data_IF_697771830621
#
_entry.id   IF_697771830621
#
_cell.length_a   1.000
_cell.length_b   1.000
_cell.length_c   1.000
_cell.angle_alpha   90.00
_cell.angle_beta   90.00
_cell.angle_gamma   90.00
#
_symmetry.space_group_name_H-M   'P 1'
#
loop_
_entity.id
_entity.type
_entity.pdbx_description
1 polymer ?
#
# COMPACT_ATOMS: atom_id res chain seq x y z
N UNK A 1 1.33 -1.88 -5.37
CA UNK A 1 1.09 -1.13 -6.78
C UNK A 1 0.37 -1.57 -8.07
N UNK A 2 -0.66 -0.82 -8.88
CA UNK A 2 -0.81 -1.95 -9.85
C UNK A 2 0.47 -1.66 -10.89
N UNK A 3 1.05 -2.98 -11.45
CA UNK A 3 2.22 -3.25 -11.93
C UNK A 3 1.52 -2.24 -13.64
N UNK A 4 0.35 -2.23 -13.95
CA UNK A 4 0.01 -1.79 -15.36
C UNK A 4 -0.04 -0.28 -15.40
N UNK A 5 -0.57 0.59 -13.57
CA UNK A 5 -0.06 1.85 -13.81
C UNK A 5 1.11 2.17 -13.63
N UNK A 6 2.21 1.00 -13.11
CA UNK A 6 3.39 2.20 -13.02
C UNK A 6 3.76 1.96 -14.47
N UNK A 7 3.57 1.16 -15.35
CA UNK A 7 3.92 1.17 -16.63
C UNK A 7 3.63 2.17 -17.45
N UNK A 8 1.91 2.38 -17.19
CA UNK A 8 1.29 3.60 -18.02
C UNK A 8 1.77 4.97 -17.17
N UNK A 9 1.89 5.04 -16.54
CA UNK A 9 2.51 6.38 -15.97
C UNK A 9 4.34 6.91 -16.33
N UNK A 10 5.13 5.91 -16.77
CA UNK A 10 6.37 5.88 -16.89
C UNK A 10 6.07 6.09 -18.21
N UNK A 11 5.73 5.46 -19.14
CA UNK A 11 5.20 5.52 -20.48
C UNK A 11 5.05 7.09 -20.82
N UNK A 12 4.40 7.76 -20.37
CA UNK A 12 3.55 9.08 -20.00
C UNK A 12 4.37 9.98 -19.92
N UNK A 13 5.18 9.61 -19.20
CA UNK A 13 6.35 10.58 -18.36
C UNK A 13 7.26 11.18 -19.57
N UNK A 14 8.08 9.50 -20.08
CA UNK A 14 8.57 9.59 -21.67
C UNK A 14 7.88 9.82 -22.65
N UNK A 15 6.48 9.99 -23.16
CA UNK A 15 6.11 10.62 -24.08
C UNK A 15 6.28 12.33 -24.10
N UNK A 16 6.26 13.11 -23.26
CA UNK A 16 5.90 14.44 -22.58
C UNK A 16 7.31 15.04 -23.22
N UNK A 17 8.41 14.06 -22.98
CA UNK A 17 9.88 14.22 -23.54
C UNK A 17 10.33 13.90 -24.93
N UNK A 18 9.55 13.30 -25.77
CA UNK A 18 9.73 12.57 -27.25
C UNK A 18 10.13 11.04 -26.98
N UNK A 19 10.56 10.74 -25.84
CA UNK A 19 10.62 9.23 -25.74
C UNK A 19 9.97 8.01 -25.83
N UNK A 20 10.12 6.98 -26.50
CA UNK A 20 9.29 5.95 -26.20
C UNK A 20 9.60 4.62 -24.65
N UNK A 21 9.19 4.39 -23.94
CA UNK A 21 9.42 4.22 -22.84
C UNK A 21 8.90 2.38 -22.68
N UNK A 22 9.15 1.89 -22.43
CA UNK A 22 9.57 0.21 -22.28
C UNK A 22 10.01 -0.36 -21.07
N UNK A 23 9.02 -1.17 -20.01
CA UNK A 23 9.48 -1.87 -18.83
C UNK A 23 8.70 -3.06 -18.78
N UNK A 24 10.04 -3.77 -18.14
CA UNK A 24 9.86 -5.23 -18.03
C UNK A 24 9.79 -5.00 -16.01
N UNK A 25 8.68 -5.33 -15.64
CA UNK A 25 9.00 -5.42 -14.16
C UNK A 25 8.62 -6.89 -13.71
N UNK A 26 9.45 -6.95 -13.29
CA UNK A 26 9.98 -8.24 -11.93
C UNK A 26 9.93 -8.06 -10.52
N UNK A 27 9.89 -9.10 -10.15
CA UNK A 27 9.65 -9.00 -8.02
C UNK A 27 10.72 -8.43 -7.78
N UNK A 28 12.09 -8.25 -7.84
CA UNK A 28 13.02 -7.09 -7.41
C UNK A 28 13.21 -6.02 -7.86
N UNK A 29 13.36 -6.12 -9.50
CA UNK A 29 13.92 -5.75 -10.35
C UNK A 29 13.15 -5.19 -11.46
N UNK A 30 13.28 -3.76 -11.93
CA UNK A 30 12.73 -3.29 -13.16
C UNK A 30 13.99 -3.26 -14.70
N UNK A 31 13.24 -3.43 -15.75
CA UNK A 31 14.38 -3.46 -16.88
C UNK A 31 13.71 -2.53 -17.49
N UNK A 32 14.09 -1.28 -17.02
CA UNK A 32 13.83 0.11 -18.02
C UNK A 32 14.73 -0.03 -19.72
N UNK A 33 13.65 0.24 -20.33
CA UNK A 33 14.63 0.47 -21.70
C UNK A 33 13.78 2.13 -22.51
N UNK A 34 14.40 2.60 -22.82
CA UNK A 34 14.04 4.28 -23.06
C UNK A 34 14.78 4.19 -24.60
N UNK A 35 14.11 4.51 -25.32
CA UNK A 35 14.21 5.50 -26.94
C UNK A 35 14.13 6.36 -27.53
N UNK A 36 14.74 6.96 -27.58
CA UNK A 36 14.72 8.52 -28.43
C UNK A 36 14.18 8.17 -29.60
N UNK A 37 13.05 8.72 -30.00
CA UNK A 37 12.57 8.86 -30.67
C UNK A 37 12.85 9.76 -32.18
N UNK A 38 13.95 10.53 -32.25
CA UNK A 38 14.15 11.20 -32.85
C UNK A 38 15.72 10.64 -33.18
N UNK A 39 16.13 9.96 -31.82
CA UNK A 39 17.69 9.81 -32.38
C UNK A 39 17.96 7.94 -32.73
N UNK A 40 16.98 7.78 -32.32
CA UNK A 40 16.83 6.22 -32.32
C UNK A 40 17.70 5.88 -31.55
N UNK A 41 18.58 6.64 -30.69
CA UNK A 41 19.48 6.10 -29.21
C UNK A 41 18.40 5.15 -28.68
N UNK A 42 19.23 3.90 -27.90
CA UNK A 42 18.42 3.38 -26.77
C UNK A 42 18.89 3.37 -25.34
N UNK A 43 18.78 3.63 -24.78
CA UNK A 43 19.54 3.06 -23.24
C UNK A 43 18.49 2.08 -22.32
N UNK A 44 19.07 1.18 -21.90
CA UNK A 44 19.10 0.17 -21.08
C UNK A 44 19.67 -0.08 -19.46
N UNK A 45 18.77 0.21 -18.44
CA UNK A 45 18.91 -0.06 -17.32
C UNK A 45 18.50 -0.88 -16.72
N UNK A 46 18.86 -2.06 -15.42
CA UNK A 46 18.08 -2.63 -14.78
C UNK A 46 18.22 -1.78 -13.50
N UNK A 47 16.53 -1.93 -13.04
CA UNK A 47 17.33 -0.48 -11.27
C UNK A 47 16.41 -1.54 -10.16
N UNK A 48 17.10 -1.77 -9.40
CA UNK A 48 16.19 -2.94 -8.38
C UNK A 48 15.29 -1.81 -7.51
N UNK A 49 14.02 -2.58 -7.56
CA UNK A 49 13.06 -1.88 -6.10
C UNK A 49 13.70 -2.12 -4.81
N UNK A 50 13.34 -1.09 -4.48
CA UNK A 50 13.96 -0.58 -2.92
C UNK A 50 12.67 -1.17 -1.92
N UNK A 51 13.01 -1.83 -0.91
CA UNK A 51 11.50 -1.82 0.16
C UNK A 51 10.92 -0.78 1.00
N UNK A 52 10.51 0.08 0.37
CA UNK A 52 9.42 0.98 0.80
C UNK A 52 7.94 1.13 0.95
N UNK A 53 8.02 1.40 2.47
CA UNK A 53 6.29 1.23 2.94
C UNK A 53 5.05 1.74 1.54
N UNK A 54 3.89 1.17 1.86
CA UNK A 54 3.15 1.46 0.85
C UNK A 54 2.44 2.61 0.86
N UNK A 55 2.81 3.38 0.05
CA UNK A 55 1.46 5.33 0.29
C UNK A 55 0.75 5.13 -0.63
N UNK A 56 -0.51 5.13 -0.75
CA UNK A 56 -1.46 5.84 -1.74
C UNK A 56 -1.41 6.67 -2.30
N UNK A 57 -1.26 8.03 -0.76
CA UNK A 57 -1.29 9.72 -1.44
C UNK A 57 0.39 9.54 -2.25
N UNK A 58 1.43 8.86 -2.16
CA UNK A 58 2.47 9.27 -3.36
C UNK A 58 1.83 8.42 -4.37
N UNK A 59 1.78 7.44 -4.31
CA UNK A 59 1.19 6.89 -5.55
C UNK A 59 0.12 7.87 -6.37
N UNK A 60 -0.80 8.49 -5.79
CA UNK A 60 -1.96 9.22 -6.46
C UNK A 60 -1.18 10.31 -7.11
N UNK A 61 -0.51 11.33 -6.22
CA UNK A 61 0.28 12.57 -6.45
C UNK A 61 1.37 11.65 -7.81
N UNK A 62 1.60 10.77 -7.60
CA UNK A 62 2.92 10.96 -8.99
C UNK A 62 2.33 10.08 -9.97
N UNK A 63 0.71 9.79 -10.00
CA UNK A 63 0.31 9.45 -10.89
C UNK A 63 -0.33 11.04 -11.47
N UNK A 64 -0.62 11.77 -10.57
CA UNK A 64 -0.84 13.19 -11.33
C UNK A 64 0.22 14.19 -12.08
N UNK A 65 1.54 13.77 -11.51
CA UNK A 65 2.18 14.27 -11.76
C UNK A 65 2.59 13.61 -13.13
N UNK A 66 2.57 12.78 -13.87
CA UNK A 66 2.66 11.97 -14.57
C UNK A 66 1.83 12.76 -15.94
N UNK A 67 0.35 12.99 -15.58
CA UNK A 67 -0.58 14.02 -16.50
C UNK A 67 -0.31 14.89 -16.67
N UNK A 68 0.02 15.93 -15.65
CA UNK A 68 0.43 17.42 -15.70
C UNK A 68 2.28 17.70 -16.48
N UNK A 69 2.94 16.14 -16.18
CA UNK A 69 3.93 16.61 -16.97
C UNK A 69 3.41 16.36 -18.69
N UNK A 70 2.55 15.76 -19.24
CA UNK A 70 2.24 15.93 -20.24
C UNK A 70 1.28 17.47 -20.60
N UNK A 71 0.21 17.44 -20.08
CA UNK A 71 -0.92 18.62 -20.32
C UNK A 71 -0.36 20.21 -19.77
N UNK A 72 0.88 19.93 -19.31
CA UNK A 72 1.51 21.31 -18.86
C UNK A 72 3.19 21.06 -19.52
N UNK A 73 3.59 20.81 -20.37
CA UNK A 73 4.82 20.40 -20.81
C UNK A 73 5.93 20.84 -20.29
N UNK A 74 5.60 20.12 -18.74
CA UNK A 74 6.82 20.55 -17.88
C UNK A 74 8.44 19.93 -18.61
N UNK A 75 9.19 20.96 -17.82
CA UNK A 75 10.74 20.99 -17.62
C UNK A 75 11.13 19.57 -17.33
N UNK A 76 12.24 18.94 -17.58
CA UNK A 76 12.94 17.96 -16.41
C UNK A 76 12.94 18.51 -15.27
N UNK A 77 13.63 19.70 -15.10
CA UNK A 77 13.91 20.48 -13.62
C UNK A 77 12.76 20.65 -12.96
N UNK A 78 11.58 21.20 -13.66
CA UNK A 78 10.23 21.40 -12.74
C UNK A 78 9.67 19.82 -12.51
N UNK A 79 9.33 18.58 -13.69
CA UNK A 79 9.07 17.28 -13.03
C UNK A 79 9.97 16.54 -12.37
N UNK A 80 11.97 17.25 -12.31
CA UNK A 80 12.14 16.22 -11.12
C UNK A 80 11.83 17.19 -9.44
N UNK A 81 11.68 18.63 -9.83
CA UNK A 81 11.39 19.22 -8.30
C UNK A 81 10.11 18.96 -7.67
N UNK A 82 9.39 18.71 -8.87
CA UNK A 82 7.48 18.19 -7.90
C UNK A 82 7.90 16.68 -7.43
N UNK A 83 8.27 15.80 -8.41
CA UNK A 83 9.02 14.27 -7.85
C UNK A 83 9.72 14.28 -6.30
N UNK A 84 10.69 14.86 -6.42
CA UNK A 84 11.21 15.21 -4.91
C UNK A 84 10.37 15.72 -3.92
N UNK A 85 9.70 16.19 -3.90
CA UNK A 85 8.66 17.01 -3.16
C UNK A 85 7.80 16.27 -2.41
N UNK A 86 7.51 15.04 -3.90
CA UNK A 86 6.21 14.62 -3.37
C UNK A 86 6.96 13.32 -2.55
N UNK A 87 8.14 12.55 -2.90
CA UNK A 87 8.48 11.31 -2.61
C UNK A 87 9.04 11.77 -1.01
N UNK A 88 9.16 13.02 -0.54
CA UNK A 88 10.12 14.05 0.27
C UNK A 88 8.42 14.28 1.61
N UNK A 89 7.38 13.82 0.96
CA UNK A 89 6.66 14.46 2.07
C UNK A 89 6.44 13.77 3.59
N UNK A 90 6.37 13.80 4.17
CA UNK A 90 5.98 13.05 5.58
C UNK A 90 5.08 12.64 5.77
N UNK A 91 4.90 10.95 6.02
CA UNK A 91 3.92 10.02 6.05
C UNK A 91 2.50 10.40 7.02
N UNK A 92 1.73 9.57 7.05
CA UNK A 92 0.47 10.05 8.04
C UNK A 92 0.89 9.76 9.13
N UNK A 93 1.10 10.49 10.28
CA UNK A 93 1.30 9.88 11.44
C UNK A 93 0.82 8.68 12.06
N UNK A 94 1.86 8.08 13.01
CA UNK A 94 1.20 6.47 12.92
C UNK A 94 0.08 6.25 14.22
N UNK A 95 -0.35 7.10 15.04
CA UNK A 95 -1.02 7.54 15.76
C UNK A 95 -2.61 7.68 15.04
N UNK A 96 -2.14 8.21 14.15
CA UNK A 96 -3.95 8.70 13.30
C UNK A 96 -4.05 6.86 12.74
N UNK A 97 -3.18 6.45 12.17
CA UNK A 97 -3.05 5.05 11.37
C UNK A 97 -3.60 4.17 11.71
N UNK A 98 -3.07 3.92 13.39
CA UNK A 98 -3.75 3.55 14.49
C UNK A 98 -5.20 3.52 15.03
N UNK A 99 -5.48 5.04 15.13
CA UNK A 99 -6.79 5.30 14.79
C UNK A 99 -7.90 4.48 13.91
N UNK A 100 -7.78 5.20 12.62
CA UNK A 100 -8.48 5.18 11.87
C UNK A 100 -8.18 2.86 11.03
N UNK A 101 -7.28 2.55 11.12
CA UNK A 101 -7.35 1.17 11.68
C UNK A 101 -8.04 0.32 12.44
N UNK A 102 -8.52 0.85 13.30
CA UNK A 102 -9.34 0.68 14.80
C UNK A 102 -11.13 1.08 14.20
N UNK A 103 -11.11 2.14 13.99
CA UNK A 103 -12.20 2.30 13.06
C UNK A 103 -12.96 1.66 12.01
N UNK A 104 -11.80 1.45 11.04
CA UNK A 104 -11.64 0.27 9.92
C UNK A 104 -12.49 -1.31 10.17
N UNK A 105 -11.46 -1.34 11.39
CA UNK A 105 -12.02 -2.81 11.53
C UNK A 105 -13.44 -2.81 12.87
N UNK A 106 -13.47 -1.87 13.38
CA UNK A 106 -15.38 -1.82 14.25
C UNK A 106 -16.16 -1.66 13.21
N UNK A 107 -15.54 -1.11 11.27
CA UNK A 107 -16.91 -0.60 10.97
C UNK A 107 -17.48 -1.91 10.10
N UNK A 108 -15.96 -2.36 9.82
CA UNK A 108 -16.47 -4.07 9.32
C UNK A 108 -17.09 -5.21 10.22
N UNK A 109 -16.86 -4.90 11.38
CA UNK A 109 -17.56 -5.75 12.23
C UNK A 109 -19.18 -5.19 12.24
N UNK A 110 -19.12 -4.07 12.38
CA UNK A 110 -20.83 -3.60 12.16
C UNK A 110 -21.18 -4.34 10.33
N UNK A 111 -20.34 -4.47 9.51
CA UNK A 111 -20.99 -4.56 8.20
C UNK A 111 -21.26 -6.28 7.68
N UNK A 112 -20.45 -7.21 9.22
CA UNK A 112 -20.41 -8.23 9.28
C UNK A 112 -21.86 -8.69 10.12
N UNK A 113 -22.76 -7.62 10.57
CA UNK A 113 -23.47 -8.15 11.10
C UNK A 113 -23.61 -7.98 13.04
N UNK A 114 -21.84 -7.53 13.08
CA UNK A 114 -21.71 -7.20 14.74
C UNK A 114 -22.52 -6.49 15.15
N UNK A 115 -22.78 -6.61 16.46
CA UNK A 115 -23.68 -5.34 17.45
C UNK A 115 -22.91 -4.39 18.01
N UNK A 116 -23.51 -3.44 18.59
CA UNK A 116 -22.45 -2.40 19.48
C UNK A 116 -20.83 -2.69 20.27
N UNK A 117 -21.48 -3.88 20.88
CA UNK A 117 -20.67 -4.05 22.38
C UNK A 117 -19.44 -4.68 21.33
N UNK A 118 -19.77 -5.78 20.55
CA UNK A 118 -18.58 -6.40 19.42
C UNK A 118 -17.84 -5.51 18.90
N UNK A 119 -18.63 -4.36 17.95
CA UNK A 119 -17.77 -2.84 17.92
C UNK A 119 -16.67 -2.69 18.68
N UNK A 120 -17.01 -2.21 20.00
CA UNK A 120 -16.33 -1.63 20.76
C UNK A 120 -15.20 -2.51 21.16
N UNK A 121 -15.28 -4.08 21.57
CA UNK A 121 -14.56 -4.59 21.84
C UNK A 121 -13.56 -4.94 20.28
N UNK A 122 -13.90 -5.27 19.48
CA UNK A 122 -12.54 -4.76 17.98
C UNK A 122 -12.32 -4.02 17.52
N UNK A 123 -12.48 -2.50 17.97
CA UNK A 123 -11.61 -1.64 18.27
C UNK A 123 -10.52 -1.65 18.74
N UNK A 124 -11.01 -2.10 20.60
CA UNK A 124 -9.95 -1.99 21.14
C UNK A 124 -9.05 -3.24 21.03
N UNK A 125 -9.09 -4.20 20.25
CA UNK A 125 -8.59 -5.72 20.44
C UNK A 125 -7.50 -5.26 18.77
N UNK A 126 -7.87 -4.28 17.98
CA UNK A 126 -7.19 -4.13 17.08
C UNK A 126 -6.41 -3.12 17.04
N UNK A 127 -6.85 -1.73 17.99
CA UNK A 127 -5.86 -1.10 18.37
C UNK A 127 -4.93 -1.46 19.17
N UNK A 128 -4.95 -2.89 19.98
CA UNK A 128 -4.07 -3.09 20.83
C UNK A 128 -3.09 -3.95 20.02
N UNK A 129 -3.76 -5.09 19.21
CA UNK A 129 -2.80 -6.17 18.01
C UNK A 129 -1.97 -4.75 17.00
N UNK A 130 -2.40 -3.97 16.67
CA UNK A 130 -1.80 -3.28 15.64
C UNK A 130 -1.11 -1.74 16.31
N UNK A 131 -0.96 -1.79 17.71
CA UNK A 131 0.05 -0.98 17.79
C UNK A 131 1.09 -1.80 18.74
N UNK A 132 0.66 -3.14 19.03
CA UNK A 132 2.06 -3.83 19.24
C UNK A 132 2.72 -4.21 17.84
N UNK A 133 2.11 -4.44 16.72
CA UNK A 133 2.39 -4.74 15.43
C UNK A 133 3.28 -3.83 14.93
N UNK A 134 3.57 -2.06 15.13
CA UNK A 134 3.78 -0.67 15.29
C UNK A 134 5.01 -0.99 15.76
N UNK A 135 4.93 -1.15 17.11
CA UNK A 135 5.92 -1.38 17.59
C UNK A 135 7.25 -2.13 17.67
N UNK A 136 6.69 -3.81 17.00
CA UNK A 136 7.40 -4.47 16.23
C UNK A 136 8.63 -4.69 15.09
N UNK A 137 7.15 -3.79 14.36
CA UNK A 137 7.86 -3.26 12.91
C UNK A 137 9.33 -2.33 13.18
N UNK A 138 8.97 -1.52 14.19
CA UNK A 138 10.01 -0.38 14.34
C UNK A 138 11.13 -0.60 14.74
N UNK A 139 11.34 -2.53 15.72
CA UNK A 139 12.11 -3.03 15.75
C UNK A 139 12.63 -3.96 14.89
N UNK A 140 12.65 -4.10 13.57
CA UNK A 140 12.69 -4.70 12.63
C UNK A 140 12.88 -6.31 12.79
N UNK A 141 11.61 -6.45 13.72
CA UNK A 141 11.55 -8.19 13.96
C UNK A 141 10.81 -8.90 12.28
N UNK A 142 11.22 -10.03 12.60
CA UNK A 142 11.12 -10.81 11.16
C UNK A 142 9.25 -10.63 10.77
N UNK A 143 8.93 -10.67 9.66
CA UNK A 143 7.62 -10.19 9.73
C UNK A 143 6.81 -11.33 9.96
N UNK A 144 6.96 -12.21 10.16
CA UNK A 144 5.96 -13.75 10.09
C UNK A 144 5.89 -13.58 11.99
N UNK A 145 6.88 -13.35 13.05
CA UNK A 145 6.62 -13.72 13.97
C UNK A 145 5.83 -11.95 14.25
N UNK A 146 6.07 -10.62 13.66
CA UNK A 146 5.28 -9.80 14.00
C UNK A 146 3.61 -9.62 14.02
N UNK A 147 3.18 -10.73 12.60
CA UNK A 147 2.12 -11.16 12.13
C UNK A 147 1.82 -12.46 13.07
N UNK A 148 2.23 -13.26 13.59
CA UNK A 148 1.76 -14.34 14.38
C UNK A 148 0.91 -13.93 16.02
N UNK A 149 2.37 -12.95 16.46
CA UNK A 149 1.86 -12.45 17.70
C UNK A 149 0.73 -11.19 17.81
N UNK A 150 0.82 -10.55 16.77
CA UNK A 150 -0.08 -9.57 16.43
C UNK A 150 -1.53 -9.90 16.18
N UNK A 151 -1.77 -11.16 15.68
CA UNK A 151 -2.83 -12.05 15.69
C UNK A 151 -3.45 -12.31 16.31
N UNK A 152 -2.45 -13.47 17.40
CA UNK A 152 -2.71 -13.86 18.67
C UNK A 152 -3.49 -13.14 19.60
N UNK A 153 -2.43 -11.59 19.84
CA UNK A 153 -3.23 -10.50 21.22
C UNK A 153 -4.24 -10.15 20.70
N UNK A 154 -4.35 -9.78 19.25
CA UNK A 154 -5.77 -9.30 19.20
C UNK A 154 -6.91 -9.92 19.02
N UNK A 155 -6.63 -11.30 18.70
CA UNK A 155 -7.95 -12.46 19.08
C UNK A 155 -7.84 -13.05 20.29
N UNK A 156 -7.20 -12.83 21.40
CA UNK A 156 -7.41 -12.79 22.25
C UNK A 156 -8.04 -11.98 23.35
N UNK A 157 -7.41 -10.81 22.83
CA UNK A 157 -8.93 -9.51 23.39
C UNK A 157 -9.94 -9.22 22.85
N UNK A 158 -10.13 -9.87 22.06
CA UNK A 158 -11.67 -9.99 21.00
C UNK A 158 -12.48 -11.31 21.60
N UNK A 159 -11.75 -12.29 22.51
CA UNK A 159 -12.40 -13.27 23.24
C UNK A 159 -12.94 -12.85 24.16
N UNK A 160 -13.04 -12.10 24.80
CA UNK A 160 -13.82 -10.75 25.87
C UNK A 160 -15.02 -10.76 25.38
N UNK A 161 -15.09 -10.73 24.04
CA UNK A 161 -16.52 -10.79 23.56
C UNK A 161 -17.81 -12.31 24.17
N UNK A 162 -16.95 -13.27 24.37
CA UNK A 162 -17.65 -14.30 24.81
C UNK A 162 -18.20 -14.18 26.26
N UNK A 163 -17.48 -13.17 27.31
CA UNK A 163 -18.46 -12.34 28.38
C UNK A 163 -19.65 -12.05 28.44
N UNK A 164 -19.63 -11.62 26.95
CA UNK A 164 -20.66 -10.25 27.21
C UNK A 164 -21.93 -10.40 26.20
N UNK A 165 -22.02 -11.87 25.98
CA UNK A 165 -23.15 -12.45 25.19
C UNK A 165 -23.88 -11.47 23.98
N UNK A 166 -22.31 -11.65 23.17
CA UNK A 166 -22.45 -10.28 21.87
C UNK A 166 -22.09 -11.49 20.84
N UNK A 167 -21.85 -11.06 19.59
CA UNK A 167 -21.82 -11.55 18.32
C UNK A 167 -19.90 -12.08 18.49
N UNK A 168 -19.74 -12.66 19.18
CA UNK A 168 -18.42 -13.39 19.38
C UNK A 168 -17.48 -13.68 18.24
N UNK A 169 -18.28 -14.44 17.63
CA UNK A 169 -17.94 -14.98 16.41
C UNK A 169 -17.22 -13.86 15.17
N UNK A 170 -17.89 -12.97 15.23
CA UNK A 170 -17.95 -11.93 14.07
C UNK A 170 -16.70 -10.90 15.07
N UNK A 171 -16.72 -10.73 16.08
CA UNK A 171 -15.76 -9.96 16.81
C UNK A 171 -14.59 -10.59 16.86
N UNK A 172 -14.35 -11.67 17.09
CA UNK A 172 -13.01 -12.20 16.71
C UNK A 172 -12.58 -12.36 15.06
N UNK A 173 -13.28 -13.05 14.40
CA UNK A 173 -13.01 -12.99 13.43
C UNK A 173 -12.29 -11.91 12.70
N UNK A 174 -12.91 -10.84 12.53
CA UNK A 174 -13.00 -9.18 12.13
C UNK A 174 -11.92 -8.56 13.09
N UNK A 175 -12.01 -8.63 14.14
CA UNK A 175 -10.41 -8.42 15.27
C UNK A 175 -9.02 -8.70 14.41
N UNK A 176 -8.82 -9.12 13.95
CA UNK A 176 -7.29 -9.70 12.80
C UNK A 176 -7.64 -8.75 11.47
N UNK A 177 -8.40 -8.52 10.91
CA UNK A 177 -8.59 -8.34 9.37
C UNK A 177 -7.54 -7.24 8.95
N UNK A 178 -7.19 -6.44 9.84
CA UNK A 178 -6.16 -5.43 9.51
C UNK A 178 -4.97 -5.90 9.07
N UNK A 179 -4.72 -7.48 9.57
CA UNK A 179 -3.21 -8.21 9.16
C UNK A 179 -3.52 -8.52 7.77
N UNK A 180 -4.77 -8.80 7.01
CA UNK A 180 -4.90 -9.16 5.76
C UNK A 180 -4.76 -8.17 4.44
N UNK A 181 -3.37 -8.32 3.97
CA UNK A 181 -3.03 -7.47 3.04
C UNK A 181 -3.70 -7.29 2.00
N UNK A 182 -4.75 -6.98 1.73
CA UNK A 182 -6.21 -6.99 1.10
C UNK A 182 -5.77 -6.04 -0.76
N UNK A 183 -5.40 -5.41 -0.58
CA UNK A 183 -4.83 -4.37 -1.85
C UNK A 183 -3.51 -5.20 -2.41
N UNK A 184 -2.41 -5.92 -1.79
CA UNK A 184 -1.40 -6.34 -2.47
C UNK A 184 -2.08 -7.54 -3.47
N UNK A 185 -2.79 -8.17 -2.16
CA UNK A 185 -3.71 -9.74 -2.92
C UNK A 185 -4.71 -9.34 -4.22
N UNK A 186 -5.44 -8.15 -3.67
CA UNK A 186 -6.45 -7.25 -5.62
C UNK A 186 -5.41 -7.50 -6.61
N UNK A 187 -3.89 -6.75 -6.28
CA UNK A 187 -3.12 -6.27 -6.87
C UNK A 187 -2.42 -7.66 -7.50
N UNK A 188 -2.00 -8.36 -6.58
CA UNK A 188 -1.56 -9.52 -7.29
C UNK A 188 -2.14 -10.23 -8.58
N UNK A 189 -3.49 -10.45 -7.54
CA UNK A 189 -4.70 -11.41 -8.90
C UNK A 189 -4.94 -10.47 -10.09
N UNK A 190 -4.94 -9.31 -10.22
CA UNK A 190 -4.89 -8.34 -11.61
C UNK A 190 -3.99 -8.36 -12.13
N UNK A 191 -2.70 -8.53 -11.16
CA UNK A 191 -1.69 -8.42 -12.48
C UNK A 191 -1.30 -9.91 -13.10
N UNK A 192 -2.30 -11.31 -12.59
CA UNK A 192 -2.22 -12.31 -12.87
C UNK A 192 -2.75 -12.17 -14.44
N UNK A 193 -4.13 -11.69 -13.94
CA UNK A 193 -5.13 -11.45 -15.19
C UNK A 193 -4.77 -10.68 -16.14
N UNK A 194 -3.72 -9.81 -16.24
CA UNK A 194 -3.23 -8.74 -17.34
C UNK A 194 -1.74 -9.63 -17.45
N UNK A 195 -1.52 -10.08 -17.10
CA UNK A 195 -0.23 -11.22 -17.84
C UNK A 195 0.94 -10.35 -17.62
N UNK A 196 1.22 -9.65 -16.57
CA UNK A 196 2.52 -9.26 -15.92
C UNK A 196 3.00 -10.17 -15.12
N UNK A 197 2.71 -11.46 -14.45
CA UNK A 197 3.63 -12.34 -13.50
C UNK A 197 4.03 -13.58 -14.98
#
# INVERSE_FOLDING_TARGET
VHTSRVVRNSKRIGEAFGLDVKLGVFHKNIILTIVDKETNEACNEVIDIPAHPISFEHNSELSALSWEAVDNHLSLEELTAKYKKIVSAPMIHPLFVLLLVGFANASFCKLFGGDLISMGIVFSATITGFYLKQQMQKKKLNHYIVFIVSAFVASLCASTALIFDTTSEIAMATSVLYLVPGVPLINGVIDIVEGYV
#
